data_IF_395738555517
#
_entry.id   IF_395738555517
#
_cell.length_a   1.000
_cell.length_b   1.000
_cell.length_c   1.000
_cell.angle_alpha   90.00
_cell.angle_beta   90.00
_cell.angle_gamma   90.00
#
_symmetry.space_group_name_H-M   'P 1'
#
loop_
_entity.id
_entity.type
_entity.pdbx_description
1 polymer ?
#
# COMPACT_ATOMS: atom_id res chain seq x y z
N UNK A 1 -13.04 2.12 -3.16
CA UNK A 1 -12.46 2.30 -1.83
C UNK A 1 -12.73 0.78 -1.20
N UNK A 2 -13.72 0.85 -0.49
CA UNK A 2 -13.33 -0.35 0.17
C UNK A 2 -13.68 -1.37 -0.24
N UNK A 3 -14.60 -1.87 -1.01
CA UNK A 3 -14.36 -3.57 -2.13
C UNK A 3 -12.65 -3.47 -2.80
N UNK A 4 -12.30 -2.35 -3.21
CA UNK A 4 -11.12 -2.24 -3.35
C UNK A 4 -9.75 -2.88 -2.79
N UNK A 5 -10.06 -2.48 -1.49
CA UNK A 5 -9.36 -2.48 -0.62
C UNK A 5 -9.12 -3.88 -0.31
N UNK A 6 -10.47 -4.08 -0.02
CA UNK A 6 -10.74 -6.48 0.58
C UNK A 6 -10.10 -6.91 -0.97
N UNK A 7 -10.67 -6.88 -2.39
CA UNK A 7 -9.98 -7.37 -3.31
C UNK A 7 -8.41 -7.18 -3.07
N UNK A 8 -7.45 -6.54 -2.60
CA UNK A 8 -6.50 -6.48 -2.72
C UNK A 8 -5.90 -7.07 -1.58
N UNK A 9 -6.19 -6.88 -0.36
CA UNK A 9 -5.93 -7.69 0.57
C UNK A 9 -5.92 -9.52 0.17
N UNK A 10 -7.39 -9.66 -0.32
CA UNK A 10 -7.56 -11.09 -1.04
C UNK A 10 -6.45 -11.42 -2.28
N UNK A 11 -6.07 -10.83 -2.82
CA UNK A 11 -4.91 -10.95 -4.09
C UNK A 11 -3.82 -10.86 -3.24
N UNK A 12 -3.63 -10.25 -2.23
CA UNK A 12 -2.21 -10.43 -1.28
C UNK A 12 -1.75 -11.63 -0.99
N UNK A 13 -3.03 -12.03 -0.06
CA UNK A 13 -2.74 -13.12 0.55
C UNK A 13 -2.82 -14.32 -0.56
N UNK A 14 -3.53 -14.44 -1.40
CA UNK A 14 -3.29 -15.63 -2.61
C UNK A 14 -2.42 -15.33 -3.30
N UNK A 15 -1.58 -14.51 -3.11
CA UNK A 15 -0.17 -14.09 -3.87
C UNK A 15 1.13 -14.87 -2.75
N UNK A 16 0.74 -14.79 -1.67
CA UNK A 16 1.80 -15.92 -0.43
C UNK A 16 1.57 -17.32 -1.04
N UNK A 17 0.65 -18.15 -1.47
CA UNK A 17 0.11 -18.89 -1.50
C UNK A 17 1.03 -19.79 -2.65
N UNK A 18 1.74 -18.91 -3.51
CA UNK A 18 2.67 -19.42 -4.78
C UNK A 18 4.40 -19.56 -4.59
N UNK A 19 4.91 -20.29 -5.08
CA UNK A 19 6.12 -20.57 -4.75
C UNK A 19 6.85 -19.38 -5.82
N UNK A 20 6.55 -18.56 -5.99
CA UNK A 20 7.12 -17.68 -6.76
C UNK A 20 6.68 -15.98 -5.85
N UNK A 21 6.08 -16.32 -5.17
CA UNK A 21 5.54 -15.02 -4.39
C UNK A 21 5.72 -13.86 -4.10
N UNK A 22 7.48 -14.05 -3.80
CA UNK A 22 8.88 -12.65 -4.06
C UNK A 22 8.54 -11.88 -5.14
N UNK A 23 8.41 -12.58 -6.59
CA UNK A 23 8.40 -11.82 -7.35
C UNK A 23 6.84 -10.83 -7.75
N UNK A 24 5.79 -11.64 -7.41
CA UNK A 24 4.45 -11.59 -7.62
C UNK A 24 4.86 -9.68 -6.38
N UNK A 25 5.47 -9.72 -4.94
CA UNK A 25 5.46 -8.97 -3.80
C UNK A 25 6.01 -7.90 -4.28
N UNK A 26 6.93 -7.93 -5.24
CA UNK A 26 7.80 -7.24 -5.76
C UNK A 26 6.99 -5.91 -6.67
N UNK A 27 5.89 -6.50 -7.54
CA UNK A 27 5.12 -6.09 -8.87
C UNK A 27 4.25 -5.74 -8.27
N UNK A 28 3.50 -5.98 -6.76
CA UNK A 28 2.83 -5.37 -5.70
C UNK A 28 2.78 -3.64 -5.17
N UNK A 29 4.48 -3.80 -5.02
CA UNK A 29 5.23 -2.53 -4.71
C UNK A 29 4.93 -1.53 -5.94
N UNK A 30 4.96 -1.42 -6.73
CA UNK A 30 4.62 -0.39 -7.73
C UNK A 30 3.51 -0.02 -7.46
N UNK A 31 2.53 0.10 -6.68
CA UNK A 31 1.25 0.47 -6.47
C UNK A 31 1.45 2.32 -6.39
N UNK A 32 2.91 2.91 -6.04
CA UNK A 32 2.90 3.95 -5.73
C UNK A 32 2.61 4.57 -7.14
N UNK A 33 3.31 3.88 -8.68
CA UNK A 33 2.91 4.21 -9.95
C UNK A 33 1.67 4.37 -10.16
N UNK A 34 0.96 3.17 -9.97
CA UNK A 34 -0.74 2.74 -10.51
C UNK A 34 -1.30 4.03 -9.45
N UNK A 35 -0.99 4.21 -8.32
CA UNK A 35 -1.70 5.29 -7.67
C UNK A 35 -1.75 6.45 -8.66
N UNK A 36 -0.51 6.88 -8.91
CA UNK A 36 -0.27 8.49 -9.41
C UNK A 36 -1.17 8.29 -10.87
N UNK A 37 -0.79 7.03 -11.80
CA UNK A 37 -1.86 6.87 -13.10
C UNK A 37 -3.36 6.94 -12.80
N UNK A 38 -3.79 6.64 -11.81
CA UNK A 38 -5.20 6.32 -11.77
C UNK A 38 -5.80 7.57 -10.81
N UNK A 39 -4.68 8.49 -10.19
CA UNK A 39 -5.27 9.48 -9.46
C UNK A 39 -4.92 10.71 -10.79
N UNK A 40 -4.35 10.74 -11.98
CA UNK A 40 -4.20 11.51 -13.08
C UNK A 40 -5.40 11.08 -13.68
N UNK A 41 -5.86 10.09 -13.84
CA UNK A 41 -6.79 9.48 -14.82
C UNK A 41 -8.59 9.66 -14.60
N UNK A 42 -8.41 9.54 -13.09
CA UNK A 42 -9.33 9.66 -12.40
C UNK A 42 -10.00 10.49 -11.61
N UNK A 43 -8.96 11.29 -11.09
CA UNK A 43 -9.08 12.76 -10.16
C UNK A 43 -8.97 14.09 -10.91
N UNK A 44 -7.73 13.73 -11.83
CA UNK A 44 -7.49 14.66 -12.60
C UNK A 44 -5.60 15.24 -12.13
N UNK A 45 -5.75 14.51 -10.79
CA UNK A 45 -4.73 14.88 -9.96
C UNK A 45 -3.14 15.16 -10.57
N UNK A 46 -2.93 16.77 -11.49
CA UNK A 46 -1.68 16.73 -11.86
C UNK A 46 -0.49 16.76 -11.20
N UNK A 47 0.64 15.61 -11.52
CA UNK A 47 1.81 15.59 -10.41
C UNK A 47 2.87 16.47 -11.60
N UNK A 48 3.34 17.16 -11.29
CA UNK A 48 4.80 18.25 -11.50
C UNK A 48 5.76 17.22 -12.12
N UNK A 49 6.36 17.35 -12.93
CA UNK A 49 7.92 16.76 -13.56
C UNK A 49 8.59 16.21 -12.67
N UNK A 50 8.91 17.14 -11.54
CA UNK A 50 9.79 16.72 -10.26
C UNK A 50 9.38 15.75 -9.61
N UNK A 51 7.44 15.99 -9.51
CA UNK A 51 7.21 14.71 -8.74
C UNK A 51 7.43 13.36 -9.42
N UNK A 52 7.26 13.10 -10.47
CA UNK A 52 7.17 12.19 -11.38
C UNK A 52 8.09 11.69 -11.35
N UNK A 53 9.38 12.27 -11.28
CA UNK A 53 10.57 11.67 -11.59
C UNK A 53 10.76 11.28 -10.23
N UNK A 54 10.71 12.27 -8.41
CA UNK A 54 10.30 11.36 -7.40
C UNK A 54 10.06 10.11 -7.39
N UNK A 55 8.65 9.77 -7.81
CA UNK A 55 7.81 8.76 -7.44
C UNK A 55 8.76 7.98 -8.69
N UNK A 56 9.35 7.91 -10.00
CA UNK A 56 10.02 6.95 -10.69
C UNK A 56 11.45 6.29 -10.17
N UNK A 57 12.01 7.22 -9.35
CA UNK A 57 13.22 6.87 -8.17
C UNK A 57 13.05 6.38 -7.14
N UNK A 58 11.74 6.35 -6.13
CA UNK A 58 11.18 5.55 -5.08
C UNK A 58 10.91 4.59 -5.66
N UNK A 59 10.35 4.31 -7.18
CA UNK A 59 9.87 2.67 -7.28
C UNK A 59 10.87 2.17 -7.61
N UNK A 60 12.06 2.48 -8.12
CA UNK A 60 13.32 1.50 -8.41
C UNK A 60 13.93 1.67 -7.22
N UNK A 61 13.89 2.41 -6.22
CA UNK A 61 14.52 2.10 -4.92
C UNK A 61 13.74 0.82 -4.38
N UNK A 62 12.39 0.88 -4.51
CA UNK A 62 11.48 0.01 -3.83
C UNK A 62 12.00 -1.61 -4.59
N UNK A 63 11.88 -1.72 -5.62
CA UNK A 63 12.16 -3.05 -6.36
C UNK A 63 13.37 -3.34 -6.40
N UNK A 64 14.56 -2.35 -6.05
CA UNK A 64 16.22 -3.11 -5.72
C UNK A 64 15.96 -3.40 -4.56
N UNK A 65 15.28 -2.86 -3.31
CA UNK A 65 15.29 -3.05 -2.04
C UNK A 65 14.45 -4.85 -1.97
N UNK A 66 13.42 -5.09 -2.91
CA UNK A 66 12.91 -6.09 -2.81
C UNK A 66 13.51 -6.96 -3.62
N UNK A 67 14.37 -7.13 -4.55
CA UNK A 67 15.50 -8.06 -5.34
C UNK A 67 16.49 -8.20 -4.58
N UNK A 68 16.77 -7.35 -3.70
CA UNK A 68 18.19 -7.67 -2.62
C UNK A 68 17.65 -8.33 -1.53
N UNK A 69 16.67 -8.28 -0.81
CA UNK A 69 16.11 -9.18 0.34
C UNK A 69 15.69 -10.51 -0.17
N UNK A 70 14.74 -10.98 -1.56
CA UNK A 70 14.46 -12.12 -2.58
C UNK A 70 15.44 -12.90 -2.85
N UNK A 71 17.00 -12.38 -3.03
CA UNK A 71 17.71 -12.87 -3.92
C UNK A 71 17.07 -13.32 -5.74
N UNK A 72 16.35 -12.82 -5.91
CA UNK A 72 15.89 -12.48 -7.30
C UNK A 72 16.79 -11.91 -8.26
N UNK A 73 16.76 -12.68 -9.44
CA UNK A 73 17.62 -12.06 -10.30
C UNK A 73 16.76 -11.13 -11.38
N UNK A 74 17.28 -9.83 -11.78
CA UNK A 74 16.40 -9.10 -12.40
C UNK A 74 16.33 -9.68 -14.10
N UNK A 75 16.59 -11.04 -14.43
CA UNK A 75 16.20 -11.63 -15.68
C UNK A 75 15.57 -12.50 -15.29
N UNK A 76 15.00 -12.73 -13.87
CA UNK A 76 13.70 -13.19 -13.64
C UNK A 76 12.88 -13.12 -13.10
N UNK A 77 12.84 -11.68 -13.02
CA UNK A 77 11.63 -10.97 -13.00
C UNK A 77 10.97 -10.45 -13.97
N UNK A 78 12.32 -10.47 -15.77
CA UNK A 78 11.63 -10.40 -16.88
C UNK A 78 10.50 -11.56 -17.34
N UNK A 79 11.51 -12.33 -17.38
CA UNK A 79 10.93 -13.52 -17.87
C UNK A 79 9.72 -14.34 -17.07
N UNK A 80 9.44 -13.64 -15.44
CA UNK A 80 8.05 -13.85 -14.91
C UNK A 80 7.12 -13.10 -14.72
N UNK A 81 7.44 -12.07 -16.04
CA UNK A 81 6.08 -11.14 -16.28
C UNK A 81 4.63 -11.38 -16.72
N UNK A 82 4.74 -12.77 -17.43
CA UNK A 82 3.81 -13.40 -18.00
C UNK A 82 3.36 -14.40 -16.92
N UNK A 83 3.69 -15.05 -15.66
CA UNK A 83 3.56 -15.44 -14.69
C UNK A 83 2.53 -15.22 -13.90
N UNK A 84 1.24 -16.27 -13.29
CA UNK A 84 0.29 -15.92 -12.43
C UNK A 84 0.58 -15.04 -10.78
N UNK A 85 1.86 -15.29 -10.50
CA UNK A 85 2.10 -14.11 -9.16
C UNK A 85 2.62 -12.78 -9.56
N UNK A 86 3.03 -12.61 -10.91
CA UNK A 86 2.96 -11.21 -11.25
C UNK A 86 2.06 -11.07 -11.89
N UNK A 87 0.95 -11.48 -12.33
CA UNK A 87 -0.34 -10.73 -12.37
C UNK A 87 -1.48 -10.46 -11.53
N UNK A 88 -0.98 -11.26 -10.26
CA UNK A 88 -1.88 -11.03 -9.10
C UNK A 88 -1.33 -9.92 -8.47
N UNK A 89 0.03 -9.81 -8.71
CA UNK A 89 0.82 -8.53 -7.83
C UNK A 89 0.71 -7.61 -8.45
N UNK A 90 0.80 -6.94 -9.75
CA UNK A 90 0.22 -6.35 -10.32
C UNK A 90 -1.25 -6.07 -10.27
N UNK A 91 -1.99 -7.18 -10.51
CA UNK A 91 -3.68 -6.47 -10.09
C UNK A 91 -3.42 -6.25 -8.55
N UNK A 92 -3.29 -6.63 -7.43
CA UNK A 92 -2.94 -6.18 -5.97
C UNK A 92 -2.08 -4.46 -6.00
N UNK A 93 -1.19 -3.99 -6.56
CA UNK A 93 -1.27 -2.83 -6.35
C UNK A 93 -2.14 -2.25 -7.29
N UNK A 94 -3.01 -2.35 -8.52
CA UNK A 94 -3.77 -1.67 -9.10
C UNK A 94 -5.07 -1.88 -8.01
N UNK A 95 -5.68 -2.67 -7.42
CA UNK A 95 -6.90 -2.55 -6.53
C UNK A 95 -6.68 -1.96 -5.62
N UNK A 96 -5.40 -1.64 -4.55
CA UNK A 96 -4.71 -1.17 -3.61
C UNK A 96 -4.65 0.66 -4.01
N UNK A 97 -4.40 1.08 -5.79
CA UNK A 97 -4.09 2.24 -6.18
C UNK A 97 -5.54 2.69 -5.85
N UNK A 98 -6.24 2.25 -7.01
CA UNK A 98 -8.14 2.56 -7.07
C UNK A 98 -8.44 2.63 -5.61
N UNK A 99 -8.34 1.78 -4.65
CA UNK A 99 -8.50 1.93 -3.45
C UNK A 99 -8.31 3.39 -2.82
N UNK A 100 -6.84 3.67 -2.90
CA UNK A 100 -6.56 4.66 -2.36
C UNK A 100 -7.29 6.10 -3.27
N UNK A 101 -7.67 6.58 -4.22
CA UNK A 101 -7.59 7.25 -5.40
C UNK A 101 -9.14 7.29 -5.14
N UNK A 102 -10.32 6.08 -4.74
CA UNK A 102 -11.05 6.52 -4.71
C UNK A 102 -11.85 6.64 -3.39
N UNK A 103 -10.91 6.68 -2.15
CA UNK A 103 -10.91 6.93 -0.68
C UNK A 103 -10.73 8.75 -1.38
N UNK A 104 -9.77 9.20 -2.09
CA UNK A 104 -9.39 10.92 -1.50
C UNK A 104 -10.38 11.04 -2.72
N UNK A 105 -11.04 10.61 -4.00
CA UNK A 105 -12.08 10.95 -4.59
C UNK A 105 -13.55 11.39 -3.79
N UNK A 106 -13.65 10.12 -2.79
CA UNK A 106 -14.74 10.56 -1.80
C UNK A 106 -14.66 11.57 -1.28
N UNK A 107 -13.20 11.41 -0.20
CA UNK A 107 -13.21 12.45 0.74
C UNK A 107 -13.62 13.96 -0.16
N UNK A 108 -12.85 14.10 -0.99
CA UNK A 108 -13.16 15.48 -2.00
C UNK A 108 -14.86 15.76 -2.18
N UNK A 109 -15.17 15.05 -2.24
CA UNK A 109 -16.50 14.98 -3.25
C UNK A 109 -18.08 15.34 -1.91
N UNK A 110 -16.94 14.99 -0.84
CA UNK A 110 -18.15 15.40 0.24
C UNK A 110 -18.34 17.15 0.84
N UNK A 111 -17.16 17.75 0.24
CA UNK A 111 -17.43 18.95 0.23
C UNK A 111 -17.11 20.01 1.42
N UNK A 112 -17.07 19.36 2.74
CA UNK A 112 -17.00 19.69 4.06
C UNK A 112 -16.18 20.81 4.48
N UNK A 113 -16.21 22.12 4.94
CA UNK A 113 -15.64 23.06 5.14
C UNK A 113 -14.61 22.61 6.22
N UNK A 114 -13.52 21.78 5.76
CA UNK A 114 -12.94 21.25 6.59
C UNK A 114 -12.11 20.17 6.39
N UNK A 115 -10.83 19.39 6.46
CA UNK A 115 -10.21 18.16 6.05
C UNK A 115 -10.01 17.11 7.05
N UNK A 116 -10.72 17.47 8.11
CA UNK A 116 -10.87 16.53 9.46
C UNK A 116 -11.88 15.84 9.40
N UNK A 117 -13.23 16.57 8.91
CA UNK A 117 -14.41 15.74 8.86
C UNK A 117 -14.57 14.82 7.36
N UNK A 118 -14.30 15.74 6.53
CA UNK A 118 -13.86 14.38 5.44
C UNK A 118 -13.06 13.58 5.35
N UNK A 119 -12.08 13.48 5.92
CA UNK A 119 -11.23 12.15 6.30
C UNK A 119 -12.16 10.95 7.08
N UNK A 120 -12.91 11.81 8.42
CA UNK A 120 -13.41 11.09 9.59
C UNK A 120 -14.64 10.27 8.94
N UNK A 121 -15.82 11.16 8.34
CA UNK A 121 -16.95 10.76 7.58
C UNK A 121 -16.45 9.09 6.49
N UNK A 122 -15.30 9.83 5.41
CA UNK A 122 -14.63 8.87 4.55
C UNK A 122 -14.56 7.40 4.81
N UNK A 123 -13.40 7.87 6.47
CA UNK A 123 -12.76 6.69 6.94
C UNK A 123 -14.26 5.85 7.86
N UNK A 124 -14.96 6.27 8.38
CA UNK A 124 -16.07 5.83 9.49
C UNK A 124 -16.92 4.96 8.14
N UNK A 125 -17.40 5.51 6.91
CA UNK A 125 -18.40 5.07 6.11
C UNK A 125 -17.56 3.73 5.51
N UNK A 126 -16.14 3.99 4.88
CA UNK A 126 -15.46 2.93 4.71
C UNK A 126 -15.23 1.37 5.70
N UNK A 127 -15.04 1.50 7.06
CA UNK A 127 -14.76 0.68 8.07
C UNK A 127 -16.28 -0.05 8.28
N UNK A 128 -16.87 0.89 8.15
CA UNK A 128 -18.74 0.27 8.47
C UNK A 128 -18.84 -0.76 6.91
N UNK A 129 -18.83 -0.62 5.81
CA UNK A 129 -18.52 -0.86 4.76
C UNK A 129 -18.14 -2.25 4.38
N UNK A 130 -16.65 -2.15 4.79
CA UNK A 130 -16.11 -3.15 4.81
C UNK A 130 -16.12 -4.50 6.08
N UNK A 131 -16.35 -3.66 7.31
CA UNK A 131 -16.94 -4.64 8.42
C UNK A 131 -18.46 -5.61 7.83
N UNK A 132 -19.42 -4.82 7.91
CA UNK A 132 -20.40 -5.17 7.14
C UNK A 132 -20.40 -6.29 5.69
N UNK A 133 -19.23 -6.40 5.26
CA UNK A 133 -19.28 -7.02 3.68
C UNK A 133 -18.47 -8.30 4.38
N UNK A 134 -17.50 -7.98 4.99
CA UNK A 134 -16.46 -9.15 5.37
C UNK A 134 -17.08 -9.87 6.98
N UNK A 135 -18.15 -9.31 7.54
CA UNK A 135 -18.78 -9.91 8.25
C UNK A 135 -19.86 -10.97 7.54
N UNK A 136 -20.76 -10.67 6.65
CA UNK A 136 -21.57 -11.25 6.07
C UNK A 136 -20.88 -12.41 5.06
N UNK A 137 -19.77 -12.23 4.33
CA UNK A 137 -18.78 -13.30 3.89
C UNK A 137 -18.17 -14.28 4.82
N UNK A 138 -17.30 -13.81 6.16
CA UNK A 138 -17.57 -14.70 7.46
C UNK A 138 -18.55 -15.51 7.93
N UNK A 139 -19.99 -15.19 8.27
CA UNK A 139 -20.82 -15.64 8.16
C UNK A 139 -21.37 -16.63 7.32
N UNK A 140 -21.76 -16.50 6.27
CA UNK A 140 -21.60 -17.58 5.19
C UNK A 140 -20.28 -18.92 5.10
N UNK A 141 -19.40 -18.33 5.06
CA UNK A 141 -18.33 -19.29 4.22
C UNK A 141 -17.27 -19.81 5.48
N UNK A 142 -17.38 -19.05 6.92
CA UNK A 142 -16.56 -19.72 7.81
C UNK A 142 -17.14 -18.87 9.37
N UNK A 143 -18.77 -19.25 9.46
CA UNK A 143 -19.10 -19.11 10.51
C UNK A 143 -18.34 -19.64 11.74
N UNK A 144 -17.29 -20.61 12.25
CA UNK A 144 -16.88 -20.77 13.50
C UNK A 144 -15.69 -19.78 13.48
N UNK A 145 -14.96 -19.24 12.53
CA UNK A 145 -13.61 -18.00 12.14
C UNK A 145 -14.69 -17.08 12.95
N UNK A 146 -16.18 -16.68 12.77
CA UNK A 146 -16.69 -15.30 13.48
C UNK A 146 -16.84 -15.42 14.52
N UNK A 147 -17.20 -16.34 14.98
CA UNK A 147 -17.70 -16.69 16.57
C UNK A 147 -16.19 -17.21 17.36
N UNK A 148 -15.02 -17.09 16.65
CA UNK A 148 -13.65 -16.94 17.29
C UNK A 148 -13.10 -15.61 17.56
N UNK A 149 -13.91 -14.73 16.59
CA UNK A 149 -13.18 -13.17 16.47
C UNK A 149 -14.31 -12.55 17.68
N UNK A 150 -15.59 -13.09 17.70
CA UNK A 150 -16.18 -12.44 18.42
C UNK A 150 -15.78 -12.73 20.10
N UNK A 151 -15.34 -14.17 20.12
CA UNK A 151 -14.89 -14.80 21.48
C UNK A 151 -13.51 -13.74 22.24
N UNK A 152 -12.51 -13.36 21.01
CA UNK A 152 -11.07 -13.04 21.47
C UNK A 152 -11.29 -11.63 21.66
N UNK A 153 -12.07 -10.99 20.86
CA UNK A 153 -11.93 -9.57 20.69
C UNK A 153 -11.47 -9.05 21.84
N UNK A 154 -11.10 -9.17 22.78
CA UNK A 154 -9.82 -8.48 23.55
C UNK A 154 -8.91 -8.13 23.30
N UNK A 155 -8.24 -9.54 23.12
CA UNK A 155 -6.64 -9.89 22.21
C UNK A 155 -6.84 -8.67 20.83
N UNK A 156 -7.69 -9.36 20.23
CA UNK A 156 -7.52 -8.33 18.55
C UNK A 156 -7.51 -6.81 19.04
N UNK A 157 -8.41 -6.04 19.52
CA UNK A 157 -8.62 -4.96 20.22
C UNK A 157 -7.20 -3.73 20.09
N UNK A 158 -6.13 -4.53 20.56
CA UNK A 158 -4.87 -3.94 20.04
C UNK A 158 -4.44 -3.46 18.87
N UNK A 159 -4.78 -4.84 17.86
CA UNK A 159 -4.93 -4.82 16.71
C UNK A 159 -5.55 -3.48 15.86
N UNK A 160 -6.74 -3.70 16.09
CA UNK A 160 -8.01 -2.66 15.99
C UNK A 160 -7.70 -1.24 15.96
N UNK A 161 -7.12 -0.70 17.09
CA UNK A 161 -6.92 0.14 17.46
C UNK A 161 -5.85 1.00 16.56
N UNK A 162 -4.92 0.19 17.27
CA UNK A 162 -3.34 0.49 15.86
C UNK A 162 -3.94 0.82 14.74
N UNK A 163 -5.01 -0.16 13.81
CA UNK A 163 -5.54 0.00 12.54
C UNK A 163 -6.06 0.98 12.21
N UNK A 164 -7.03 1.42 13.15
CA UNK A 164 -7.84 2.72 13.28
C UNK A 164 -6.93 3.68 13.12
N UNK A 165 -6.15 3.93 14.22
CA UNK A 165 -4.78 5.12 14.65
C UNK A 165 -4.31 5.08 13.27
N UNK A 166 -3.77 4.62 12.26
CA UNK A 166 -2.84 4.37 10.74
C UNK A 166 -4.00 4.68 9.90
N UNK A 167 -5.36 4.21 9.93
CA UNK A 167 -6.25 4.90 8.83
C UNK A 167 -6.81 6.10 8.99
N UNK A 168 -6.98 6.83 10.10
CA UNK A 168 -6.80 8.17 10.34
C UNK A 168 -5.82 8.65 9.94
N UNK A 169 -4.48 8.42 10.27
CA UNK A 169 -3.44 9.34 9.48
C UNK A 169 -3.54 9.10 7.79
N UNK A 170 -3.73 7.96 6.98
CA UNK A 170 -3.78 7.77 5.83
C UNK A 170 -5.18 8.90 5.09
N UNK A 171 -6.20 8.66 5.79
CA UNK A 171 -7.44 9.65 5.21
C UNK A 171 -7.12 10.56 5.08
N UNK A 172 -6.66 11.66 6.68
CA UNK A 172 -6.26 12.52 6.79
C UNK A 172 -5.09 13.36 6.15
N UNK A 173 -4.10 12.54 5.66
CA UNK A 173 -2.73 12.44 4.56
C UNK A 173 -3.77 12.64 2.97
N UNK A 174 -4.38 11.72 2.70
CA UNK A 174 -5.66 11.54 1.71
C UNK A 174 -6.29 12.93 0.76
N UNK A 175 -6.80 13.50 2.33
CA UNK A 175 -7.80 15.00 2.23
C UNK A 175 -6.32 16.13 1.97
N UNK A 176 -5.85 15.99 2.10
CA UNK A 176 -4.84 17.61 2.43
C UNK A 176 -3.89 17.26 1.15
N UNK A 177 -3.32 16.36 0.51
CA UNK A 177 -2.47 16.10 -0.29
C UNK A 177 -2.84 15.24 -1.56
N UNK A 178 -2.35 15.16 -2.07
CA UNK A 178 -2.20 14.32 -3.60
C UNK A 178 -1.83 12.93 -3.30
N UNK A 179 -2.61 11.67 -3.42
CA UNK A 179 -3.05 10.22 -3.01
C UNK A 179 -1.38 9.73 -3.38
N UNK A 180 -1.16 10.26 -4.48
CA UNK A 180 0.40 9.66 -5.10
C UNK A 180 1.60 10.23 -4.03
N UNK A 181 1.84 11.22 -3.60
CA UNK A 181 2.67 12.08 -2.88
C UNK A 181 2.87 11.50 -1.39
N UNK A 182 1.31 10.77 -1.08
CA UNK A 182 0.61 10.23 0.16
C UNK A 182 1.48 9.36 0.28
N UNK A 183 1.46 8.24 -1.17
CA UNK A 183 1.80 7.13 -0.89
C UNK A 183 3.42 6.71 -1.57
N UNK A 184 3.66 7.62 -1.87
CA UNK A 184 5.29 7.88 -2.26
C UNK A 184 6.32 8.15 -0.96
N UNK A 185 5.75 8.97 -0.14
CA UNK A 185 6.13 9.55 1.25
C UNK A 185 6.13 8.20 2.36
N UNK A 186 4.93 7.73 2.13
CA UNK A 186 4.87 6.43 2.54
C UNK A 186 5.50 5.48 2.79
N UNK A 187 6.26 5.51 1.28
CA UNK A 187 7.91 4.26 1.39
C UNK A 187 8.71 4.59 2.40
N UNK A 188 8.80 5.48 3.26
CA UNK A 188 9.52 5.40 4.68
C UNK A 188 9.65 4.35 5.55
N UNK A 189 8.52 3.94 5.45
CA UNK A 189 8.18 2.80 6.54
C UNK A 189 9.02 1.77 6.23
N UNK A 190 9.63 1.32 4.57
CA UNK A 190 10.22 0.05 4.32
C UNK A 190 11.87 0.41 4.96
N UNK A 191 12.30 1.86 4.93
CA UNK A 191 13.62 2.72 5.43
C UNK A 191 13.74 2.48 7.16
N UNK A 192 12.62 2.61 7.81
CA UNK A 192 12.43 1.74 9.22
C UNK A 192 12.16 0.36 9.38
N UNK A 193 11.35 -0.30 8.31
CA UNK A 193 11.68 -1.69 8.03
C UNK A 193 12.61 -2.27 8.34
N UNK A 194 13.52 -1.69 7.23
CA UNK A 194 15.20 -2.57 7.14
C UNK A 194 16.15 -1.50 8.32
N UNK A 195 15.80 -0.52 8.77
CA UNK A 195 17.01 -0.19 9.94
C UNK A 195 16.48 -0.75 11.23
N UNK A 196 15.67 -1.58 11.52
CA UNK A 196 14.96 -2.13 12.44
C UNK A 196 15.79 -4.05 12.26
N UNK A 197 15.67 -4.12 11.02
CA UNK A 197 16.17 -5.43 10.63
C UNK A 197 17.74 -5.84 10.29
N UNK A 198 18.48 -4.85 10.42
CA UNK A 198 19.68 -3.97 10.29
C UNK A 198 20.13 -4.01 11.71
N UNK A 199 19.79 -3.36 12.91
CA UNK A 199 20.09 -2.74 13.94
C UNK A 199 19.72 -3.57 15.28
N UNK A 200 18.44 -4.24 15.14
CA UNK A 200 17.81 -5.23 15.91
C UNK A 200 17.81 -6.59 15.66
N UNK A 201 17.86 -7.20 14.50
CA UNK A 201 17.91 -8.41 13.93
C UNK A 201 19.61 -9.06 13.75
N UNK A 202 20.32 -8.02 13.69
CA UNK A 202 21.71 -7.78 12.95
C UNK A 202 21.51 -8.99 11.46
N UNK A 203 20.70 -8.75 10.59
CA UNK A 203 20.69 -9.28 9.08
C UNK A 203 21.84 -8.74 8.10
N UNK A 204 22.23 -9.79 7.86
CA UNK A 204 23.33 -9.62 6.14
C UNK A 204 22.80 -8.98 5.41
N UNK A 205 23.26 -7.41 5.26
CA UNK A 205 22.35 -6.76 4.47
C UNK A 205 23.53 -6.81 3.34
N UNK A 206 22.36 -7.17 1.78
CA UNK A 206 23.38 -6.72 0.61
C UNK A 206 23.51 -5.91 0.14
N UNK A 207 24.55 -5.40 -0.30
CA UNK A 207 25.05 -4.27 -1.27
C UNK A 207 23.64 -3.64 -2.30
N UNK A 208 22.84 -4.35 -2.88
CA UNK A 208 21.38 -3.86 -3.67
C UNK A 208 20.07 -3.64 -2.41
N UNK A 209 20.34 -3.96 -1.41
CA UNK A 209 19.38 -3.42 -0.25
C UNK A 209 19.59 -2.04 -0.04
N UNK A 210 21.13 -1.77 0.40
CA UNK A 210 21.50 -0.69 0.44
C UNK A 210 21.51 0.34 -0.25
N UNK A 211 21.56 0.14 -1.62
CA UNK A 211 21.27 0.70 -2.68
C UNK A 211 20.15 1.06 -2.89
N UNK A 212 19.04 0.07 -2.81
CA UNK A 212 17.71 0.51 -2.82
C UNK A 212 17.11 1.07 -1.86
N UNK A 213 17.14 0.70 -0.54
CA UNK A 213 17.28 1.90 0.47
C UNK A 213 17.62 3.72 -0.03
N UNK A 214 19.24 3.59 -0.42
CA UNK A 214 19.61 5.04 -0.96
C UNK A 214 18.61 5.84 -2.26
N UNK A 215 18.14 4.73 -3.12
CA UNK A 215 17.01 5.23 -3.93
C UNK A 215 16.13 5.56 -3.47
N UNK A 216 15.40 4.66 -2.52
CA UNK A 216 14.19 5.21 -1.86
C UNK A 216 14.44 6.71 -1.24
N UNK A 217 15.05 6.65 -0.09
CA UNK A 217 15.56 8.17 0.75
C UNK A 217 15.56 9.38 -0.41
N UNK A 218 16.38 8.94 -1.10
CA UNK A 218 16.73 10.11 -2.57
C UNK A 218 15.04 10.65 -3.45
N UNK A 219 14.41 9.29 -3.62
CA UNK A 219 13.08 9.57 -4.38
C UNK A 219 12.30 10.80 -3.32
N UNK A 220 12.16 9.86 -1.97
CA UNK A 220 11.29 11.13 -0.67
C UNK A 220 12.04 11.84 -0.16
N UNK A 221 13.42 12.75 -0.50
CA UNK A 221 13.89 13.75 -0.58
C UNK A 221 13.76 14.59 -2.13
N UNK A 222 13.99 14.20 -2.78
CA UNK A 222 13.43 15.31 -4.12
C UNK A 222 11.80 15.23 -4.32
N UNK A 223 10.99 14.37 -3.57
CA UNK A 223 9.55 14.76 -3.61
C UNK A 223 8.91 15.76 -2.47
N UNK A 224 10.24 15.99 -1.15
CA UNK A 224 9.89 16.99 -0.28
C UNK A 224 10.70 18.33 -0.65
N UNK A 225 11.79 18.41 -1.42
CA UNK A 225 11.98 19.85 -1.93
C UNK A 225 11.77 20.12 -3.50
N UNK A 226 11.13 19.37 -4.23
CA UNK A 226 10.67 19.64 -5.41
C UNK A 226 9.15 20.08 -5.23
N UNK A 227 8.57 19.94 -4.48
CA UNK A 227 7.11 20.27 -4.00
C UNK A 227 7.02 21.84 -3.69
#
# INVERSE_FOLDING_TARGET
GGLCQIIFTGLLITLFSFRNFAVGTTFSKIEVVQVAILGLVILGDTLTATATLAIAVAATGVIALSVGQTKITVASLFTSLAEKPTLIGLASGAFLGGSVVFFRGAALALGYDGFVMAAAFTLAVSVVIQTAIMGVYLAFREPATLKDVIVHWRGSLAVGIAGVLASIGWFTAFTIQNAAYVRALGQIELVFTFAVSVFFFRERTSRVEVLGIGLVVAGILILILGR
#
